data_IF_356473120944
#
_entry.id   IF_356473120944
#
_cell.length_a   1.000
_cell.length_b   1.000
_cell.length_c   1.000
_cell.angle_alpha   90.00
_cell.angle_beta   90.00
_cell.angle_gamma   90.00
#
_symmetry.space_group_name_H-M   'P 1'
#
loop_
_entity.id
_entity.type
_entity.pdbx_description
1 polymer ?
#
# COMPACT_ATOMS: atom_id res chain seq x y z
N UNK A 1 5.45 -8.29 3.89
CA UNK A 1 5.43 -8.92 2.66
C UNK A 1 6.39 -7.61 2.35
N UNK A 2 6.39 -7.58 1.32
CA UNK A 2 7.43 -7.13 0.32
C UNK A 2 7.45 -7.93 -1.20
N UNK A 3 7.97 -6.55 -2.10
CA UNK A 3 8.74 -6.83 -3.24
C UNK A 3 9.53 -5.88 -3.85
N UNK A 4 10.84 -6.64 -4.72
CA UNK A 4 11.86 -5.64 -5.17
C UNK A 4 11.55 -5.36 -7.18
N UNK A 5 11.65 -3.98 -6.86
CA UNK A 5 11.76 -3.20 -8.23
C UNK A 5 12.53 -4.20 -9.15
N UNK A 6 13.17 -4.35 -10.15
CA UNK A 6 14.00 -5.42 -11.15
C UNK A 6 15.32 -4.21 -11.15
N UNK A 7 16.29 -5.51 -11.00
CA UNK A 7 17.66 -4.84 -10.83
C UNK A 7 18.74 -5.21 -11.87
N UNK A 8 18.37 -5.72 -12.79
CA UNK A 8 18.91 -6.18 -14.60
C UNK A 8 19.26 -5.20 -15.32
N UNK A 9 18.67 -4.21 -14.78
CA UNK A 9 18.98 -2.67 -15.74
C UNK A 9 19.75 -1.61 -14.94
N UNK A 10 19.84 -0.43 -16.12
CA UNK A 10 20.79 0.67 -15.18
C UNK A 10 20.45 1.24 -14.17
N UNK A 11 18.79 1.05 -13.20
CA UNK A 11 18.14 1.72 -12.33
C UNK A 11 18.99 0.34 -10.99
N UNK A 12 19.13 -0.72 -11.39
CA UNK A 12 20.04 -1.39 -10.52
C UNK A 12 21.26 -1.51 -10.07
N UNK A 13 21.91 -1.10 -11.16
CA UNK A 13 23.29 -0.60 -11.08
C UNK A 13 23.20 0.65 -9.82
N UNK A 14 22.76 1.75 -10.34
CA UNK A 14 22.61 2.69 -9.49
C UNK A 14 22.44 2.50 -8.58
N UNK A 15 21.59 1.58 -7.83
CA UNK A 15 21.08 1.15 -6.28
C UNK A 15 22.57 0.81 -5.79
N UNK A 16 22.69 -0.54 -6.72
CA UNK A 16 24.16 -0.93 -6.26
C UNK A 16 25.19 -0.04 -5.71
N UNK A 17 25.52 0.60 -6.99
CA UNK A 17 26.42 1.99 -6.75
C UNK A 17 26.82 2.63 -4.71
N UNK A 18 25.03 3.30 -4.87
CA UNK A 18 24.33 3.74 -3.67
C UNK A 18 24.11 2.66 -2.35
N UNK A 19 24.41 1.58 -2.37
CA UNK A 19 24.24 0.52 -1.55
C UNK A 19 22.98 0.95 -0.78
N UNK A 20 21.69 0.91 -1.57
CA UNK A 20 20.51 1.12 -1.86
C UNK A 20 19.65 -0.45 -2.18
N UNK A 21 19.06 -0.83 -1.46
CA UNK A 21 18.00 -2.53 -1.38
C UNK A 21 16.87 -1.78 -2.71
N UNK A 22 16.20 -2.89 -3.32
CA UNK A 22 15.76 -2.57 -4.21
C UNK A 22 14.06 -2.72 -3.98
N UNK A 23 13.71 -3.15 -2.76
CA UNK A 23 12.40 -3.14 -2.33
C UNK A 23 11.62 -2.68 -1.79
N UNK A 24 10.29 -2.88 -2.07
CA UNK A 24 8.93 -1.52 -1.80
C UNK A 24 8.46 -2.31 -1.15
N UNK A 25 8.19 -1.83 0.28
CA UNK A 25 6.94 -2.28 1.51
C UNK A 25 5.52 -3.20 0.97
N UNK A 26 5.10 -3.91 1.79
CA UNK A 26 3.39 -4.37 1.03
C UNK A 26 2.65 -3.31 0.61
N UNK A 27 2.29 -3.06 -0.44
CA UNK A 27 0.46 -2.23 -0.25
C UNK A 27 -0.34 -2.19 -1.40
N UNK A 28 -1.43 -1.82 -2.13
CA UNK A 28 -2.35 -1.73 -2.59
C UNK A 28 -2.61 -0.36 -3.36
N UNK A 29 -2.85 -0.48 -4.84
CA UNK A 29 -2.75 0.33 -5.51
C UNK A 29 -3.99 0.71 -5.88
N UNK A 30 -4.45 2.16 -5.60
CA UNK A 30 -5.99 2.87 -5.95
C UNK A 30 -6.10 3.59 -6.88
N UNK A 31 -6.90 3.48 -7.70
CA UNK A 31 -7.50 4.32 -8.72
C UNK A 31 -9.05 4.86 -8.64
N UNK A 32 -9.20 6.31 -8.08
CA UNK A 32 -10.66 6.50 -7.43
C UNK A 32 -11.01 8.03 -8.30
N UNK A 33 -12.38 7.52 -8.65
CA UNK A 33 -12.86 8.55 -9.86
C UNK A 33 -14.35 8.64 -9.41
N UNK A 34 -15.02 9.75 -8.96
CA UNK A 34 -16.34 10.38 -9.17
C UNK A 34 -16.94 11.35 -9.72
N UNK A 35 -18.03 11.79 -10.72
CA UNK A 35 -18.88 12.52 -11.45
C UNK A 35 -17.75 14.18 -10.29
N UNK A 36 -17.56 15.11 -11.42
CA UNK A 36 -17.40 16.75 -10.30
C UNK A 36 -16.31 16.15 -9.00
N UNK A 37 -15.38 15.79 -9.18
CA UNK A 37 -14.11 15.32 -8.34
C UNK A 37 -13.57 14.94 -9.24
N UNK A 38 -11.93 15.60 -8.35
CA UNK A 38 -10.86 15.10 -9.37
C UNK A 38 -10.05 13.51 -8.96
N UNK A 39 -9.58 12.90 -9.81
CA UNK A 39 -8.97 11.41 -10.01
C UNK A 39 -8.31 11.81 -9.29
N UNK A 40 -7.96 10.74 -8.06
CA UNK A 40 -6.74 10.24 -7.48
C UNK A 40 -6.07 8.83 -7.93
N UNK A 41 -5.35 9.18 -7.78
CA UNK A 41 -4.25 7.81 -8.00
C UNK A 41 -3.17 8.15 -6.07
N UNK A 42 -3.36 6.75 -5.71
CA UNK A 42 -2.90 6.82 -4.43
C UNK A 42 -2.85 5.10 -4.16
N UNK A 43 -1.99 4.92 -2.98
CA UNK A 43 -1.87 3.49 -2.55
C UNK A 43 -1.90 3.81 -1.04
N UNK A 44 -2.20 2.15 -0.75
CA UNK A 44 -2.06 2.01 0.75
C UNK A 44 -0.59 1.17 1.37
N UNK A 45 -0.03 1.60 2.37
CA UNK A 45 1.17 0.49 3.07
C UNK A 45 0.63 -0.56 4.45
N UNK A 46 0.94 -1.74 4.35
CA UNK A 46 0.71 -2.33 5.41
C UNK A 46 1.86 -1.76 6.14
N UNK A 47 1.13 -1.38 7.41
CA UNK A 47 1.83 -1.43 8.84
C UNK A 47 2.34 -2.72 9.24
N UNK A 48 3.88 -2.11 9.69
CA UNK A 48 4.69 -3.11 10.05
C UNK A 48 5.72 -4.15 8.63
N UNK A 49 5.23 -3.69 7.39
CA UNK A 49 5.80 -4.33 6.10
C UNK A 49 7.59 -3.81 6.88
N UNK A 50 8.13 -5.01 6.27
CA UNK A 50 9.42 -4.51 6.05
C UNK A 50 10.02 -3.51 5.02
N UNK A 51 10.58 -2.77 4.74
CA UNK A 51 11.16 -1.22 4.19
C UNK A 51 10.06 -0.21 4.48
N UNK A 52 9.05 -0.47 5.18
CA UNK A 52 8.24 1.01 5.13
C UNK A 52 8.94 2.42 5.45
N UNK A 53 9.71 2.25 6.32
CA UNK A 53 11.08 3.59 6.36
C UNK A 53 11.93 3.87 5.18
N UNK A 54 11.84 2.30 4.30
CA UNK A 54 12.93 2.87 3.44
C UNK A 54 12.64 2.58 2.02
N UNK A 55 11.22 2.32 1.71
CA UNK A 55 11.07 2.37 0.18
C UNK A 55 12.12 2.44 -1.28
N UNK A 56 12.18 1.89 -1.67
CA UNK A 56 13.06 1.80 -2.81
C UNK A 56 13.03 3.33 -3.71
N UNK A 57 11.34 3.07 -3.80
CA UNK A 57 11.00 4.64 -5.18
C UNK A 57 10.57 6.06 -4.08
N UNK A 58 10.38 5.71 -2.85
CA UNK A 58 10.22 6.98 -1.98
C UNK A 58 8.64 7.35 -1.81
N UNK A 59 7.64 6.52 -2.30
CA UNK A 59 6.26 6.43 -2.31
C UNK A 59 5.48 6.52 -0.84
N UNK A 60 5.96 6.08 -0.03
CA UNK A 60 5.20 6.46 1.58
C UNK A 60 5.38 7.15 2.08
N UNK A 61 3.93 7.72 2.35
CA UNK A 61 3.63 8.80 3.46
C UNK A 61 2.78 8.31 4.77
N UNK A 62 3.53 8.39 5.55
CA UNK A 62 2.57 8.28 7.11
C UNK A 62 1.15 7.99 7.36
N UNK A 63 0.38 8.80 6.63
CA UNK A 63 -1.00 9.08 6.57
C UNK A 63 -1.40 7.94 5.41
N UNK A 64 -0.72 7.33 4.89
CA UNK A 64 -1.43 6.46 4.10
C UNK A 64 -0.39 4.88 4.38
N UNK A 65 -0.53 4.53 5.69
CA UNK A 65 0.16 3.54 6.31
C UNK A 65 -1.34 3.06 7.27
N UNK A 66 -1.36 1.90 7.26
CA UNK A 66 -2.58 1.31 7.64
C UNK A 66 -2.46 -0.05 8.16
N UNK A 67 -2.86 -0.78 9.70
CA UNK A 67 -2.90 -1.50 9.78
C UNK A 67 -3.50 -2.34 9.48
N UNK A 68 -3.59 -3.90 9.55
CA UNK A 68 -4.15 -4.90 8.89
C UNK A 68 -4.53 -5.96 10.13
N UNK A 69 -5.35 -5.68 11.05
CA UNK A 69 -5.46 -6.46 12.66
C UNK A 69 -6.60 -7.33 12.06
N UNK A 70 -6.23 -8.42 12.99
CA UNK A 70 -6.72 -9.93 12.78
C UNK A 70 -8.27 -9.30 12.95
N UNK A 71 -9.55 -9.55 12.68
CA UNK A 71 -10.53 -9.99 12.97
C UNK A 71 -11.04 -11.53 13.11
N UNK A 72 -11.34 -12.09 14.37
CA UNK A 72 -12.32 -13.17 14.35
C UNK A 72 -13.43 -13.55 14.59
N UNK A 73 -13.88 -12.37 14.40
CA UNK A 73 -15.78 -12.00 14.39
C UNK A 73 -16.25 -13.11 13.25
N UNK A 74 -17.05 -13.90 13.09
CA UNK A 74 -17.70 -15.02 12.55
C UNK A 74 -18.86 -13.96 11.63
N UNK A 75 -19.82 -12.96 12.14
CA UNK A 75 -20.62 -12.23 11.52
C UNK A 75 -19.90 -10.72 10.57
N UNK A 76 -18.82 -10.73 11.18
CA UNK A 76 -18.09 -9.93 10.13
C UNK A 76 -17.42 -10.57 8.72
N UNK A 77 -16.87 -12.27 9.26
CA UNK A 77 -16.49 -12.79 7.92
C UNK A 77 -17.80 -13.48 7.64
N UNK A 78 -19.02 -13.61 7.82
CA UNK A 78 -20.25 -13.87 6.93
C UNK A 78 -20.60 -12.65 6.04
N UNK A 79 -20.61 -11.31 7.00
CA UNK A 79 -20.81 -10.24 6.18
C UNK A 79 -19.72 -9.93 4.70
N UNK A 80 -18.36 -10.07 4.89
CA UNK A 80 -17.72 -10.08 3.65
C UNK A 80 -17.74 -11.34 3.06
N UNK A 81 -18.14 -12.31 3.16
CA UNK A 81 -18.08 -13.40 2.75
C UNK A 81 -16.26 -14.12 2.29
N UNK A 82 -15.73 -13.57 4.04
CA UNK A 82 -14.51 -14.69 4.14
C UNK A 82 -14.83 -15.78 5.62
N UNK A 83 -13.73 -16.39 5.22
CA UNK A 83 -13.55 -17.43 6.93
C UNK A 83 -12.88 -16.36 7.63
N UNK A 84 -13.14 -16.73 9.19
CA UNK A 84 -12.62 -16.35 10.31
C UNK A 84 -11.57 -17.04 10.86
N UNK A 85 -10.35 -16.69 11.53
CA UNK A 85 -9.77 -15.34 11.20
C UNK A 85 -9.67 -14.53 9.96
N UNK A 86 -9.48 -13.63 9.87
CA UNK A 86 -9.36 -12.58 8.47
C UNK A 86 -8.55 -11.17 9.22
N UNK A 87 -7.73 -11.02 8.16
CA UNK A 87 -7.37 -9.55 8.23
C UNK A 87 -7.77 -8.73 7.47
N UNK A 88 -8.11 -7.69 8.62
CA UNK A 88 -8.85 -5.78 7.94
C UNK A 88 -8.22 -4.83 8.26
N UNK A 89 -8.84 -3.94 7.11
CA UNK A 89 -8.16 -2.33 7.28
C UNK A 89 -9.34 -1.36 6.83
N UNK A 90 -9.36 -0.61 7.74
CA UNK A 90 -9.84 0.55 6.85
C UNK A 90 -9.54 1.52 6.21
N UNK A 91 -9.99 2.41 5.37
CA UNK A 91 -9.17 3.07 4.68
C UNK A 91 -10.52 4.06 3.62
N UNK A 92 -10.52 5.22 4.48
CA UNK A 92 -11.28 6.12 3.76
C UNK A 92 -10.50 7.22 2.25
N UNK A 93 -11.59 6.96 1.49
CA UNK A 93 -10.73 7.82 0.85
C UNK A 93 -11.62 9.33 0.30
N UNK A 94 -10.80 10.55 0.36
CA UNK A 94 -11.54 11.42 0.37
C UNK A 94 -11.14 12.39 -0.99
N UNK A 95 -12.16 12.60 -2.20
CA UNK A 95 -11.86 13.30 -3.10
C UNK A 95 -11.93 14.79 -3.35
N UNK A 96 -11.27 15.61 -3.83
CA UNK A 96 -11.26 17.23 -3.85
C UNK A 96 -12.23 17.11 -5.61
N UNK A 97 -13.38 18.15 -4.89
CA UNK A 97 -14.22 18.63 -6.28
C UNK A 97 -13.18 19.34 -7.28
N UNK A 98 -13.83 18.71 -8.46
CA UNK A 98 -13.30 19.71 -9.78
C UNK A 98 -13.51 20.99 -9.53
N UNK A 99 -12.42 21.68 -9.94
CA UNK A 99 -12.50 23.57 -9.82
C UNK A 99 -13.43 23.99 -11.13
#
# INVERSE_FOLDING_TARGET
>A
MHYPIPTDGPVGELLRAAGRHPYRPAHIHFLVAAPGYRELTTHIFIGGSDYIDSDAVFAVKGSLVKDFTENPDPEDAARYRVQSPFRHSRFDIVLHPES
#
